data_IF_114200835078
#
_entry.id   IF_114200835078
#
_cell.length_a   1.000
_cell.length_b   1.000
_cell.length_c   1.000
_cell.angle_alpha   90.00
_cell.angle_beta   90.00
_cell.angle_gamma   90.00
#
_symmetry.space_group_name_H-M   'P 1'
#
loop_
_entity.id
_entity.type
_entity.pdbx_description
1 polymer ?
#
# COMPACT_ATOMS: atom_id res chain seq x y z
N UNK A 1 3.87 -3.19 -1.17
CA UNK A 1 4.19 -2.53 0.04
C UNK A 1 4.55 -2.89 0.99
N UNK A 2 5.03 -2.57 1.65
CA UNK A 2 5.27 -3.61 3.33
C UNK A 2 4.37 -2.53 4.42
N UNK A 3 2.63 -3.00 4.11
CA UNK A 3 2.00 -2.26 5.30
C UNK A 3 2.31 -2.25 6.80
N UNK A 4 3.30 -3.37 7.17
CA UNK A 4 3.78 -3.54 8.67
C UNK A 4 4.80 -2.10 9.07
N UNK A 5 5.40 -1.45 7.70
CA UNK A 5 5.70 -0.20 7.63
C UNK A 5 5.11 1.01 8.28
N UNK A 6 3.72 1.12 7.63
CA UNK A 6 2.82 2.11 7.77
C UNK A 6 2.09 2.10 8.96
N UNK A 7 2.44 1.23 10.07
CA UNK A 7 2.05 1.44 11.38
C UNK A 7 3.27 2.01 12.35
N UNK A 8 4.38 2.37 11.13
CA UNK A 8 5.25 3.41 12.20
C UNK A 8 5.04 5.19 12.01
N UNK A 9 3.94 5.59 11.40
CA UNK A 9 3.53 6.74 10.38
C UNK A 9 2.40 7.23 11.97
N UNK A 10 2.10 5.77 12.80
CA UNK A 10 0.73 6.50 13.67
C UNK A 10 1.90 6.83 14.84
N UNK A 11 1.46 8.06 15.75
CA UNK A 11 2.10 8.35 16.84
C UNK A 11 0.86 8.12 17.92
N UNK A 12 1.32 8.82 19.06
CA UNK A 12 0.53 8.38 20.52
C UNK A 12 -0.23 9.82 20.33
N UNK A 13 -1.66 9.89 20.40
CA UNK A 13 -2.20 11.06 20.82
C UNK A 13 -2.78 11.19 22.02
N UNK A 14 -2.79 12.53 22.12
CA UNK A 14 -3.30 13.44 23.49
C UNK A 14 -4.99 13.91 23.68
N UNK A 15 -5.26 14.17 24.44
CA UNK A 15 -6.70 14.53 24.48
C UNK A 15 -6.99 16.22 23.30
N UNK A 16 -5.71 16.77 23.22
CA UNK A 16 -6.00 18.05 22.63
C UNK A 16 -5.33 17.87 21.22
N UNK A 17 -5.06 17.21 20.54
CA UNK A 17 -4.93 16.20 19.24
C UNK A 17 -6.14 15.88 18.84
N UNK A 18 -7.62 15.46 19.31
CA UNK A 18 -7.71 14.42 18.86
C UNK A 18 -9.69 15.53 18.99
N UNK A 19 -10.55 16.23 18.18
CA UNK A 19 -11.82 16.30 18.02
C UNK A 19 -12.91 15.43 19.07
N UNK A 20 -13.47 15.72 19.78
CA UNK A 20 -14.51 15.53 20.62
C UNK A 20 -15.20 14.45 19.75
N UNK A 21 -14.87 13.16 19.88
CA UNK A 21 -16.12 11.85 19.47
C UNK A 21 -16.84 11.36 20.20
N UNK A 22 -16.82 11.34 21.81
CA UNK A 22 -17.24 10.69 22.32
C UNK A 22 -17.66 12.08 24.01
N UNK A 23 -18.16 11.36 24.83
CA UNK A 23 -18.11 12.06 26.20
C UNK A 23 -16.92 11.81 26.70
N UNK A 24 -15.93 12.96 27.56
CA UNK A 24 -14.61 13.03 27.98
C UNK A 24 -13.90 11.68 28.44
N UNK A 25 -14.95 11.45 29.25
CA UNK A 25 -14.74 10.10 29.86
C UNK A 25 -14.27 8.92 29.24
N UNK A 26 -15.16 9.14 28.05
CA UNK A 26 -14.95 7.60 26.94
C UNK A 26 -14.12 7.78 26.10
N UNK A 27 -13.72 9.35 25.55
CA UNK A 27 -12.90 10.07 24.87
C UNK A 27 -11.21 9.41 25.67
N UNK A 28 -11.22 9.23 27.08
CA UNK A 28 -9.57 9.19 27.25
C UNK A 28 -9.56 7.83 27.50
N UNK A 29 -10.61 7.33 27.63
CA UNK A 29 -10.62 5.15 27.27
C UNK A 29 -10.57 5.01 26.03
N UNK A 30 -10.74 5.48 25.14
CA UNK A 30 -10.42 4.77 24.14
C UNK A 30 -9.41 5.70 23.35
N UNK A 31 -8.60 6.83 23.90
CA UNK A 31 -7.00 7.32 23.47
C UNK A 31 -6.17 6.20 24.44
N UNK A 32 -6.73 5.96 25.70
CA UNK A 32 -5.78 5.16 26.32
C UNK A 32 -5.57 3.75 25.93
N UNK A 33 -6.82 3.22 25.23
CA UNK A 33 -6.80 2.15 24.71
C UNK A 33 -6.01 1.83 23.31
N UNK A 34 -6.21 3.11 22.59
CA UNK A 34 -5.73 3.29 21.09
C UNK A 34 -4.06 3.39 21.04
N UNK A 35 -3.45 3.95 22.14
CA UNK A 35 -2.28 4.15 22.52
C UNK A 35 -1.26 3.02 22.92
N UNK A 36 -2.17 2.16 23.88
CA UNK A 36 -2.09 0.60 24.26
C UNK A 36 -1.87 -0.28 23.05
N UNK A 37 -2.74 0.05 21.91
CA UNK A 37 -2.38 -0.90 21.29
C UNK A 37 -1.58 -0.77 20.40
N UNK A 38 -0.98 0.73 19.99
CA UNK A 38 0.21 1.11 19.36
C UNK A 38 1.21 0.32 19.91
N UNK A 39 1.41 0.80 21.10
CA UNK A 39 2.94 0.03 21.96
C UNK A 39 2.69 -1.55 21.74
N UNK A 40 1.45 -2.42 21.78
CA UNK A 40 1.42 -3.67 21.65
C UNK A 40 1.47 -3.90 20.01
N UNK A 41 1.12 -3.35 18.97
CA UNK A 41 1.68 -2.62 17.49
C UNK A 41 3.56 -3.04 17.35
N UNK A 42 4.04 -2.18 18.73
CA UNK A 42 5.46 -1.66 18.01
C UNK A 42 6.56 -2.93 19.16
N UNK A 43 5.87 -3.67 19.64
CA UNK A 43 6.06 -4.90 20.54
C UNK A 43 6.09 -6.61 19.78
N UNK A 44 4.95 -5.98 18.88
CA UNK A 44 5.12 -7.16 18.00
C UNK A 44 3.99 -8.15 18.23
N UNK A 45 3.50 -8.23 19.25
CA UNK A 45 1.68 -8.43 19.68
C UNK A 45 0.79 -8.24 19.18
N UNK A 46 0.62 -8.54 17.73
CA UNK A 46 -0.17 -8.19 17.24
C UNK A 46 -1.27 -8.22 17.13
N UNK A 47 -1.79 -9.56 17.14
CA UNK A 47 -3.20 -10.08 17.42
C UNK A 47 -3.89 -9.40 18.41
N UNK A 48 -3.31 -8.62 20.07
CA UNK A 48 -3.50 -8.60 20.93
C UNK A 48 -4.51 -6.81 20.64
N UNK A 49 -2.97 -6.28 19.63
CA UNK A 49 -3.32 -5.03 19.35
C UNK A 49 -4.56 -4.81 18.32
N UNK A 50 -5.12 -5.61 17.55
CA UNK A 50 -5.97 -5.84 16.61
C UNK A 50 -7.30 -5.84 17.30
N UNK A 51 -7.45 -6.71 18.23
CA UNK A 51 -8.38 -7.01 18.95
C UNK A 51 -8.79 -5.38 19.82
N UNK A 52 -8.34 -4.66 20.26
CA UNK A 52 -8.23 -3.84 21.02
C UNK A 52 -8.65 -2.44 20.16
N UNK A 53 -8.11 -2.72 18.73
CA UNK A 53 -8.31 -1.50 17.64
C UNK A 53 -9.88 -1.64 17.29
N UNK A 54 -9.78 -2.84 17.02
CA UNK A 54 -11.59 -3.56 16.58
C UNK A 54 -12.46 -2.98 17.63
N UNK A 55 -12.26 -3.23 18.57
CA UNK A 55 -13.26 -2.29 20.01
C UNK A 55 -13.31 -0.80 19.44
N UNK A 56 -12.20 -0.30 19.44
CA UNK A 56 -12.16 1.16 19.97
C UNK A 56 -12.82 1.58 18.21
N UNK A 57 -12.43 1.00 16.87
CA UNK A 57 -12.96 1.69 15.69
C UNK A 57 -14.80 1.24 15.56
N UNK A 58 -14.76 -0.18 16.16
CA UNK A 58 -16.30 -0.52 16.45
C UNK A 58 -17.32 0.38 17.10
N UNK A 59 -16.49 0.51 18.66
CA UNK A 59 -17.39 1.57 19.48
C UNK A 59 -17.56 2.63 19.16
N UNK A 60 -16.21 3.30 18.77
CA UNK A 60 -16.03 4.76 18.40
C UNK A 60 -15.95 5.01 16.98
N UNK A 61 -16.85 5.20 16.32
CA UNK A 61 -16.89 4.81 14.71
C UNK A 61 -15.99 6.47 14.03
N UNK A 62 -16.44 7.42 14.58
CA UNK A 62 -16.04 9.42 14.93
C UNK A 62 -14.78 9.09 15.02
N UNK A 63 -13.87 8.41 15.68
CA UNK A 63 -12.64 7.94 16.08
C UNK A 63 -11.70 7.63 15.04
N UNK A 64 -11.31 9.20 14.18
CA UNK A 64 -10.71 8.29 12.65
C UNK A 64 -9.18 7.81 12.63
N UNK A 65 -8.73 8.30 13.82
CA UNK A 65 -7.11 7.57 14.17
C UNK A 65 -7.39 5.78 14.19
N UNK A 66 -7.94 5.88 14.92
CA UNK A 66 -8.82 4.40 15.25
C UNK A 66 -8.60 3.60 14.37
N UNK A 67 -9.82 4.03 13.44
CA UNK A 67 -10.32 3.09 11.97
C UNK A 67 -9.16 3.13 10.82
N UNK A 68 -8.17 4.60 10.87
CA UNK A 68 -7.86 4.33 9.56
C UNK A 68 -6.16 2.92 10.11
N UNK A 69 -5.91 3.30 11.46
CA UNK A 69 -4.67 2.54 11.82
C UNK A 69 -5.24 1.09 11.79
N UNK A 70 -6.91 0.67 12.09
CA UNK A 70 -7.28 -0.82 12.29
C UNK A 70 -7.53 -1.12 11.03
N UNK A 71 -7.90 -0.36 9.64
CA UNK A 71 -7.71 -0.49 8.27
C UNK A 71 -6.53 -0.94 7.23
N UNK A 72 -5.99 0.15 7.82
CA UNK A 72 -4.07 -0.19 7.57
C UNK A 72 -3.77 -1.79 7.82
N UNK A 73 -4.14 -2.03 9.16
CA UNK A 73 -4.17 -3.86 9.43
C UNK A 73 -4.74 -4.49 8.85
N UNK A 74 -5.90 -4.23 8.02
CA UNK A 74 -6.56 -5.77 7.79
C UNK A 74 -5.58 -5.52 6.09
N UNK A 75 -5.45 -4.51 5.45
CA UNK A 75 -4.65 -4.61 4.59
C UNK A 75 -3.47 -5.37 4.84
N UNK A 76 -2.81 -5.37 5.73
CA UNK A 76 -1.60 -5.77 6.08
C UNK A 76 -1.71 -7.29 5.98
N UNK A 77 -2.87 -8.04 6.35
CA UNK A 77 -3.39 -9.17 6.94
C UNK A 77 -3.76 -9.84 5.44
N UNK A 78 -3.88 -8.71 4.30
CA UNK A 78 -4.40 -9.21 2.70
C UNK A 78 -6.24 -9.07 3.17
N UNK A 79 -6.73 -8.87 4.21
CA UNK A 79 -8.08 -8.50 3.84
C UNK A 79 -8.27 -7.02 3.39
N UNK A 80 -8.59 -7.21 2.22
CA UNK A 80 -8.28 -5.36 1.51
C UNK A 80 -9.74 -5.58 1.32
N UNK A 81 -10.92 -5.91 1.49
CA UNK A 81 -12.14 -5.86 1.59
C UNK A 81 -12.87 -5.07 2.99
N UNK A 82 -12.45 -5.36 4.03
CA UNK A 82 -12.35 -5.06 5.30
C UNK A 82 -11.68 -3.83 5.57
N UNK A 83 -10.68 -3.93 4.90
CA UNK A 83 -9.52 -2.62 4.56
C UNK A 83 -9.95 -0.98 3.89
N UNK A 84 -11.36 -1.56 2.94
CA UNK A 84 -11.80 -0.61 2.29
C UNK A 84 -12.64 0.01 2.79
N UNK A 85 -14.09 -0.82 3.43
CA UNK A 85 -14.89 -0.66 4.56
C UNK A 85 -14.01 0.69 5.53
N UNK A 86 -13.12 0.42 6.33
CA UNK A 86 -12.89 1.14 7.59
C UNK A 86 -12.40 2.68 7.19
N UNK A 87 -11.89 2.58 5.49
CA UNK A 87 -11.26 3.38 5.06
C UNK A 87 -11.98 3.93 4.09
N UNK A 88 -13.08 3.78 3.66
CA UNK A 88 -14.30 4.61 3.62
C UNK A 88 -15.30 5.08 4.73
N UNK A 89 -15.11 4.57 5.49
CA UNK A 89 -16.23 5.35 7.23
C UNK A 89 -14.84 6.60 7.50
N UNK A 90 -13.61 6.68 7.30
CA UNK A 90 -12.32 7.36 7.65
C UNK A 90 -12.96 8.65 6.75
N UNK A 91 -12.98 8.54 5.69
CA UNK A 91 -13.26 9.69 4.55
C UNK A 91 -14.34 10.24 4.35
N UNK A 92 -15.25 9.69 5.61
CA UNK A 92 -16.31 10.48 5.89
C UNK A 92 -16.26 11.65 6.76
N UNK A 93 -15.12 11.14 7.85
CA UNK A 93 -14.92 12.26 8.69
C UNK A 93 -14.21 13.23 8.94
N UNK A 94 -14.36 14.23 9.46
CA UNK A 94 -13.12 15.60 8.87
C UNK A 94 -11.43 15.39 9.81
N UNK A 95 -10.63 15.16 8.86
CA UNK A 95 -9.44 14.28 9.06
C UNK A 95 -8.01 15.77 8.28
N UNK A 96 -7.51 15.42 8.73
CA UNK A 96 -6.29 16.67 8.72
C UNK A 96 -5.50 16.20 7.23
N UNK A 97 -5.27 17.43 6.39
CA UNK A 97 -4.21 17.18 5.04
C UNK A 97 -3.86 15.88 4.75
N UNK A 98 -2.19 15.86 5.26
CA UNK A 98 -1.63 14.41 5.43
C UNK A 98 -2.35 13.22 6.05
N UNK A 99 -3.42 13.57 6.68
CA UNK A 99 -3.87 12.00 6.63
C UNK A 99 -5.07 11.48 6.11
N UNK A 100 -5.47 12.59 4.83
CA UNK A 100 -6.50 12.62 3.89
C UNK A 100 -5.55 12.28 2.55
N UNK A 101 -4.32 12.83 2.54
CA UNK A 101 -3.96 12.06 1.81
C UNK A 101 -3.00 10.73 1.47
N UNK A 102 -2.27 10.64 2.97
CA UNK A 102 -2.24 8.97 3.26
C UNK A 102 -3.14 8.10 3.26
N UNK A 103 -4.21 8.57 3.31
CA UNK A 103 -5.55 7.64 3.08
C UNK A 103 -6.01 7.51 1.93
N UNK A 104 -6.03 8.39 1.16
CA UNK A 104 -5.92 8.64 -0.05
C UNK A 104 -5.19 7.53 -1.47
N UNK A 105 -3.81 7.49 -0.89
CA UNK A 105 -2.79 6.95 -1.02
C UNK A 105 -3.18 5.23 -0.93
N UNK A 106 -3.31 4.86 0.61
CA UNK A 106 -3.73 3.36 0.72
C UNK A 106 -5.19 2.87 -0.16
N UNK A 107 -5.86 3.36 0.18
CA UNK A 107 -7.26 3.46 -0.46
C UNK A 107 -7.13 3.31 -2.43
N UNK A 108 -6.35 3.74 -2.01
CA UNK A 108 -5.71 3.24 -4.83
C UNK A 108 -5.09 2.26 -4.52
N UNK A 109 -3.87 1.69 -3.57
CA UNK A 109 -3.44 1.18 -3.51
C UNK A 109 -4.83 -0.57 -3.04
N UNK A 110 -5.36 -0.47 -2.13
CA UNK A 110 -6.14 -1.26 -1.46
C UNK A 110 -7.55 -1.83 -3.02
N UNK A 111 -8.07 -0.72 -3.52
CA UNK A 111 -8.90 -0.62 -4.56
C UNK A 111 -7.83 -1.38 -5.70
N UNK A 112 -6.99 -1.21 -6.15
CA UNK A 112 -5.75 -1.75 -7.05
C UNK A 112 -5.50 -3.84 -6.79
N UNK A 113 -5.35 -3.82 -5.74
CA UNK A 113 -5.22 -5.09 -4.69
C UNK A 113 -6.98 -6.06 -5.02
N UNK A 114 -7.87 -5.16 -4.57
CA UNK A 114 -9.40 -5.73 -4.42
C UNK A 114 -9.74 -5.98 -6.39
N UNK A 115 -9.40 -5.31 -6.99
CA UNK A 115 -9.14 -5.65 -8.45
C UNK A 115 -8.23 -6.47 -9.14
N UNK A 116 -7.61 -6.95 -8.47
CA UNK A 116 -6.61 -8.36 -9.13
C UNK A 116 -7.22 -9.42 -8.71
N UNK A 117 -7.62 -9.66 -7.34
CA UNK A 117 -8.19 -10.61 -6.31
C UNK A 117 -9.64 -10.65 -7.41
N UNK A 118 -10.28 -9.92 -7.61
CA UNK A 118 -11.73 -10.31 -8.15
C UNK A 118 -11.28 -10.76 -10.12
N UNK A 119 -10.32 -10.25 -10.22
CA UNK A 119 -9.78 -10.58 -11.40
C UNK A 119 -9.60 -12.19 -11.94
N UNK A 120 -8.76 -12.25 -11.18
CA UNK A 120 -8.18 -13.74 -10.36
C UNK A 120 -9.27 -14.40 -10.15
N UNK A 121 -10.27 -14.30 -9.45
CA UNK A 121 -11.05 -15.07 -8.99
C UNK A 121 -12.44 -15.18 -10.36
N UNK A 122 -12.60 -14.39 -11.22
CA UNK A 122 -13.14 -14.77 -12.45
C UNK A 122 -12.64 -14.99 -13.23
N UNK A 123 -11.34 -15.17 -13.85
CA UNK A 123 -10.48 -16.22 -14.82
C UNK A 123 -10.95 -17.85 -13.97
N UNK A 124 -10.86 -17.89 -12.33
CA UNK A 124 -10.94 -19.33 -12.04
C UNK A 124 -12.38 -19.98 -12.38
N UNK A 125 -13.65 -18.81 -12.13
CA UNK A 125 -14.78 -18.80 -12.63
C UNK A 125 -14.92 -19.49 -13.95
N UNK A 126 -14.46 -18.59 -14.77
CA UNK A 126 -14.96 -19.06 -16.41
C UNK A 126 -14.19 -20.35 -16.44
N UNK A 127 -12.87 -20.50 -16.11
CA UNK A 127 -12.08 -22.10 -16.49
C UNK A 127 -12.98 -22.87 -15.80
N UNK A 128 -13.61 -23.29 -14.46
CA UNK A 128 -14.14 -23.61 -14.06
C UNK A 128 -15.40 -24.27 -14.78
N UNK A 129 -16.15 -23.06 -15.41
CA UNK A 129 -17.34 -23.03 -15.92
C UNK A 129 -16.88 -23.86 -17.05
N UNK A 130 -15.98 -23.75 -18.00
CA UNK A 130 -15.52 -24.33 -19.22
C UNK A 130 -15.35 -25.75 -18.87
N UNK A 131 -14.40 -26.20 -17.77
CA UNK A 131 -14.11 -27.76 -17.46
C UNK A 131 -15.97 -27.89 -17.04
N UNK A 132 -17.01 -27.42 -16.66
CA UNK A 132 -18.23 -28.03 -16.08
C UNK A 132 -19.19 -28.22 -17.51
N UNK A 133 -18.94 -27.57 -18.23
CA UNK A 133 -19.48 -27.80 -19.73
C UNK A 133 -18.87 -28.65 -20.77
N UNK A 134 -17.29 -28.95 -21.02
CA UNK A 134 -16.99 -29.93 -21.53
C UNK A 134 -16.95 -31.40 -21.05
N UNK A 135 -17.47 -31.34 -19.09
CA UNK A 135 -17.40 -32.12 -18.44
C UNK A 135 -19.19 -33.18 -18.79
N UNK A 136 -20.03 -31.82 -19.84
CA UNK A 136 -21.45 -32.25 -19.57
C UNK A 136 -21.49 -32.64 -20.79
N UNK A 137 -20.64 -32.40 -22.21
CA UNK A 137 -20.62 -32.63 -23.83
C UNK A 137 -20.04 -34.29 -23.61
N UNK A 138 -18.93 -34.27 -22.92
CA UNK A 138 -18.51 -35.86 -22.57
C UNK A 138 -19.64 -36.68 -21.43
N UNK A 139 -20.97 -36.78 -22.23
CA UNK A 139 -21.52 -37.83 -21.44
C UNK A 139 -21.03 -38.68 -21.33
N UNK A 140 -20.87 -39.98 -20.31
CA UNK A 140 -20.30 -41.07 -20.28
C UNK A 140 -20.83 -41.77 -21.38
N UNK A 141 -22.39 -41.31 -21.39
CA UNK A 141 -23.16 -42.69 -21.95
C UNK A 141 -22.84 -42.76 -23.11
N UNK A 142 -22.41 -41.52 -24.05
CA UNK A 142 -22.12 -41.29 -25.70
C UNK A 142 -21.06 -41.96 -25.97
N UNK A 143 -19.99 -42.24 -25.17
CA UNK A 143 -18.95 -43.15 -25.26
C UNK A 143 -19.23 -44.32 -25.03
N UNK A 144 -20.01 -44.73 -24.49
CA UNK A 144 -20.17 -46.09 -24.50
C UNK A 144 -21.83 -46.86 -25.28
N UNK A 145 -21.91 -45.46 -26.31
CA UNK A 145 -22.55 -46.51 -26.63
C UNK A 145 -22.01 -47.17 -27.99
N UNK A 146 -22.76 -48.39 -28.06
CA UNK A 146 -21.98 -49.23 -29.57
C UNK A 146 -20.76 -49.27 -29.72
N UNK A 147 -20.22 -50.44 -29.63
CA UNK A 147 -18.84 -50.77 -29.83
C UNK A 147 -19.53 -51.92 -30.46
N UNK A 148 -19.77 -52.41 -32.08
CA UNK A 148 -20.37 -53.32 -32.21
C UNK A 148 -19.64 -55.12 -31.41
N UNK A 149 -20.54 -55.89 -31.11
CA UNK A 149 -19.72 -57.32 -31.12
C UNK A 149 -20.33 -58.09 -32.24
N UNK A 150 -18.60 -58.51 -32.66
CA UNK A 150 -18.11 -59.07 -33.53
C UNK A 150 -16.93 -60.15 -33.24
N UNK A 151 -17.39 -61.29 -33.31
CA UNK A 151 -16.54 -62.47 -33.84
C UNK A 151 -15.06 -62.62 -33.11
N UNK A 152 -14.76 -63.56 -32.15
CA UNK A 152 -13.47 -64.27 -32.22
C UNK A 152 -12.10 -63.94 -33.07
N UNK A 153 -10.87 -62.96 -32.52
CA UNK A 153 -10.22 -62.94 -34.18
C UNK A 153 -9.25 -63.85 -33.67
N UNK A 154 -8.40 -64.47 -34.00
CA UNK A 154 -7.61 -64.90 -34.17
C UNK A 154 -5.66 -64.70 -34.22
N UNK A 155 -5.10 -64.61 -33.04
CA UNK A 155 -3.72 -63.85 -32.89
C UNK A 155 -3.97 -62.42 -32.16
N UNK A 156 -4.42 -62.19 -31.12
CA UNK A 156 -3.98 -60.99 -30.87
C UNK A 156 -1.87 -60.39 -31.25
N UNK A 157 -1.85 -59.26 -31.75
CA UNK A 157 -0.89 -58.94 -32.17
C UNK A 157 0.21 -58.84 -30.70
N UNK A 158 1.11 -58.81 -30.97
CA UNK A 158 2.23 -58.84 -29.55
C UNK A 158 2.81 -57.40 -28.65
N UNK A 159 2.17 -56.46 -30.01
CA UNK A 159 2.31 -55.38 -29.06
C UNK A 159 0.83 -54.79 -28.71
N UNK A 160 -0.24 -55.56 -28.62
CA UNK A 160 -1.44 -55.59 -28.27
C UNK A 160 -1.42 -56.49 -26.79
N UNK A 161 -0.77 -57.19 -26.72
CA UNK A 161 -0.96 -58.27 -25.71
C UNK A 161 0.50 -57.18 -24.38
N UNK A 162 1.52 -56.71 -25.03
CA UNK A 162 2.34 -56.03 -24.46
C UNK A 162 1.48 -54.86 -23.85
N UNK A 163 0.93 -54.25 -24.41
CA UNK A 163 -0.28 -53.08 -23.60
C UNK A 163 -1.26 -53.41 -22.84
N UNK A 164 -1.43 -54.34 -22.93
CA UNK A 164 -2.62 -55.10 -21.88
C UNK A 164 -1.73 -55.62 -21.07
N UNK A 165 -0.66 -55.88 -21.05
CA UNK A 165 0.66 -56.61 -19.42
C UNK A 165 0.91 -55.16 -18.95
N UNK A 166 0.82 -54.18 -19.55
CA UNK A 166 1.27 -52.87 -19.08
C UNK A 166 0.09 -52.08 -18.51
N UNK A 167 -0.86 -52.13 -18.66
CA UNK A 167 -2.15 -51.90 -18.00
C UNK A 167 -2.91 -52.76 -17.09
N UNK A 168 -1.82 -54.07 -16.92
CA UNK A 168 -2.13 -54.82 -15.79
C UNK A 168 -0.84 -54.84 -15.04
N UNK A 169 -0.23 -53.93 -14.88
CA UNK A 169 0.92 -53.55 -14.05
C UNK A 169 1.90 -54.86 -13.95
N UNK A 170 2.13 -55.81 -14.73
CA UNK A 170 3.29 -56.66 -15.03
C UNK A 170 4.20 -56.31 -16.15
N UNK A 171 4.89 -55.36 -16.17
CA UNK A 171 6.12 -55.03 -16.89
C UNK A 171 7.00 -55.55 -16.59
N UNK A 172 8.12 -55.97 -17.34
CA UNK A 172 9.53 -56.85 -17.03
C UNK A 172 10.32 -55.53 -16.62
N UNK A 173 11.38 -55.33 -15.66
CA UNK A 173 12.17 -54.27 -15.35
C UNK A 173 12.85 -53.90 -16.27
N UNK A 174 13.23 -54.33 -17.85
CA UNK A 174 14.17 -54.08 -18.93
C UNK A 174 13.68 -52.87 -19.42
N UNK A 175 12.27 -52.83 -19.92
CA UNK A 175 11.68 -52.21 -21.15
C UNK A 175 11.66 -50.77 -20.09
N UNK A 176 11.05 -50.98 -19.27
CA UNK A 176 11.25 -49.47 -18.07
C UNK A 176 12.36 -48.71 -18.15
N UNK A 177 13.25 -49.27 -18.14
CA UNK A 177 15.34 -47.83 -18.12
C UNK A 177 14.66 -47.31 -19.67
N UNK A 178 14.29 -47.41 -20.65
CA UNK A 178 14.49 -46.94 -21.56
C UNK A 178 13.23 -45.60 -21.96
N UNK A 179 12.25 -46.39 -21.56
CA UNK A 179 11.34 -45.08 -21.26
C UNK A 179 11.55 -43.85 -20.02
N UNK A 180 12.44 -44.40 -19.35
CA UNK A 180 12.28 -43.05 -18.12
C UNK A 180 13.63 -42.12 -18.58
N UNK A 181 14.86 -43.21 -19.45
CA UNK A 181 15.93 -41.91 -20.00
C UNK A 181 15.29 -40.91 -21.01
N UNK A 182 14.09 -41.44 -21.90
CA UNK A 182 13.22 -40.83 -22.63
C UNK A 182 12.64 -39.08 -22.14
N UNK A 183 12.14 -39.92 -20.82
CA UNK A 183 11.51 -38.65 -20.00
C UNK A 183 12.40 -38.23 -19.51
N UNK A 184 13.32 -38.67 -18.65
CA UNK A 184 14.31 -37.51 -18.13
C UNK A 184 15.05 -36.53 -19.17
N UNK A 185 15.40 -36.72 -20.49
CA UNK A 185 15.82 -35.87 -21.08
C UNK A 185 14.65 -34.71 -21.86
N UNK A 186 13.15 -34.68 -21.56
CA UNK A 186 12.34 -34.50 -22.00
C UNK A 186 11.74 -33.34 -20.57
N UNK A 187 12.28 -33.67 -19.47
CA UNK A 187 11.85 -32.96 -18.36
C UNK A 187 13.49 -31.94 -18.24
N UNK A 188 14.22 -32.10 -18.23
CA UNK A 188 15.46 -31.45 -18.69
C UNK A 188 15.63 -30.17 -19.95
N UNK A 189 14.61 -30.63 -21.02
CA UNK A 189 14.73 -29.66 -21.98
C UNK A 189 13.57 -28.53 -21.63
N UNK A 190 12.51 -29.08 -21.02
CA UNK A 190 11.57 -27.98 -19.97
C UNK A 190 12.28 -26.85 -19.11
N UNK A 191 13.09 -27.58 -17.92
CA UNK A 191 13.44 -27.11 -17.23
C UNK A 191 14.83 -25.67 -17.97
N UNK A 192 15.35 -26.33 -19.24
CA UNK A 192 16.25 -25.39 -19.49
C UNK A 192 15.17 -24.27 -20.76
N UNK A 193 14.36 -24.20 -20.88
CA UNK A 193 13.32 -23.33 -21.54
C UNK A 193 12.77 -22.33 -20.80
N UNK A 194 12.40 -22.57 -19.77
CA UNK A 194 11.89 -21.80 -18.32
C UNK A 194 12.98 -21.46 -17.75
N UNK A 195 14.12 -21.60 -17.34
CA UNK A 195 15.72 -20.66 -17.03
C UNK A 195 15.92 -19.83 -18.53
N UNK A 196 15.76 -19.98 -19.74
CA UNK A 196 16.39 -18.64 -20.56
C UNK A 196 15.08 -17.91 -20.91
N UNK A 197 13.71 -18.07 -20.40
CA UNK A 197 12.34 -17.13 -20.43
C UNK A 197 12.58 -16.36 -18.90
N UNK A 198 13.21 -17.03 -18.17
CA UNK A 198 13.67 -15.91 -16.72
C UNK A 198 14.66 -15.17 -17.20
N UNK A 199 16.16 -15.39 -17.93
CA UNK A 199 17.21 -14.71 -18.33
C UNK A 199 16.78 -14.03 -19.01
N UNK A 200 15.97 -14.01 -19.93
CA UNK A 200 14.94 -13.21 -21.26
C UNK A 200 14.45 -11.93 -20.53
N UNK A 201 13.52 -12.27 -19.63
CA UNK A 201 12.64 -11.08 -18.69
C UNK A 201 13.65 -10.68 -17.79
N UNK A 202 14.66 -10.94 -16.85
CA UNK A 202 15.66 -9.86 -16.53
C UNK A 202 16.33 -9.14 -17.34
N UNK A 203 16.66 -9.53 -18.25
CA UNK A 203 17.21 -8.68 -19.34
C UNK A 203 16.70 -7.94 -20.27
N UNK A 204 15.26 -7.93 -20.28
CA UNK A 204 13.99 -6.75 -20.85
C UNK A 204 14.23 -5.59 -19.55
N UNK A 205 13.90 -6.78 -18.70
CA UNK A 205 13.80 -5.33 -17.16
C UNK A 205 14.57 -4.31 -16.98
N UNK A 206 16.52 -4.74 -16.80
CA UNK A 206 17.39 -4.16 -17.27
C UNK A 206 17.74 -3.43 -18.06
N UNK A 207 17.63 -3.56 -19.24
CA UNK A 207 17.05 -3.03 -20.65
C UNK A 207 16.06 -1.94 -20.39
N UNK A 208 15.06 -1.95 -20.29
CA UNK A 208 14.35 -1.14 -20.65
C UNK A 208 13.92 -0.28 -18.97
N UNK A 209 14.19 -0.94 -18.04
CA UNK A 209 13.62 -0.20 -16.53
C UNK A 209 15.08 0.67 -15.93
N UNK A 210 15.93 0.00 -16.14
CA UNK A 210 17.58 0.83 -15.50
C UNK A 210 18.33 1.65 -16.47
N UNK A 211 18.50 1.07 -17.92
CA UNK A 211 19.34 2.18 -19.00
C UNK A 211 18.59 3.26 -18.92
N UNK A 212 17.15 3.34 -19.54
CA UNK A 212 16.20 4.85 -19.44
C UNK A 212 16.86 5.99 -18.24
N UNK A 213 16.75 5.63 -17.14
CA UNK A 213 16.87 5.98 -15.87
C UNK A 213 18.51 6.78 -15.83
N UNK A 214 19.32 5.43 -16.09
CA UNK A 214 20.89 5.90 -15.96
C UNK A 214 21.13 7.27 -17.24
N UNK A 215 20.13 7.41 -18.33
CA UNK A 215 20.67 7.80 -19.34
C UNK A 215 19.82 9.79 -19.12
N UNK A 216 18.53 9.53 -18.46
CA UNK A 216 17.73 11.04 -17.91
C UNK A 216 18.49 11.82 -16.70
N UNK A 217 19.41 10.69 -15.46
CA UNK A 217 20.39 11.20 -14.75
C UNK A 217 21.72 12.14 -15.17
N UNK A 218 21.99 11.68 -16.63
CA UNK A 218 23.10 12.01 -17.84
C UNK A 218 22.96 13.53 -17.96
N UNK A 219 21.29 13.62 -18.20
CA UNK A 219 20.88 15.18 -19.13
C UNK A 219 20.73 16.19 -17.71
N UNK A 220 19.85 15.61 -16.72
CA UNK A 220 20.31 16.70 -15.89
C UNK A 220 21.48 17.08 -14.79
N UNK A 221 21.69 15.71 -14.81
CA UNK A 221 23.77 16.25 -14.13
C UNK A 221 24.08 17.59 -14.95
N UNK A 222 23.80 17.82 -16.61
CA UNK A 222 24.73 18.51 -17.33
C UNK A 222 23.74 19.77 -17.17
N UNK A 223 22.42 19.68 -16.94
CA UNK A 223 21.72 21.24 -16.88
C UNK A 223 22.62 21.76 -15.48
N UNK A 224 22.54 21.23 -14.71
CA UNK A 224 23.07 21.57 -13.51
C UNK A 224 23.94 22.27 -13.54
N UNK A 225 24.79 21.70 -13.97
CA UNK A 225 26.20 21.97 -14.20
C UNK A 225 26.18 23.31 -14.90
N UNK A 226 25.65 23.23 -15.75
CA UNK A 226 25.34 24.71 -16.75
C UNK A 226 24.71 25.72 -15.82
N UNK A 227 23.60 25.62 -15.28
CA UNK A 227 23.17 26.67 -13.92
C UNK A 227 24.18 26.82 -13.07
N UNK A 228 25.04 26.55 -12.76
CA UNK A 228 26.32 26.43 -11.63
C UNK A 228 26.78 27.31 -12.28
N UNK A 229 27.27 27.30 -13.71
CA UNK A 229 28.66 27.52 -14.41
C UNK A 229 27.83 29.01 -14.66
N UNK A 230 26.54 29.56 -15.45
CA UNK A 230 26.10 30.55 -15.44
C UNK A 230 26.20 31.73 -14.05
N UNK A 231 25.68 30.73 -12.68
CA UNK A 231 25.93 31.04 -11.84
C UNK A 231 26.86 31.68 -11.14
N UNK A 232 27.65 31.50 -11.16
CA UNK A 232 29.05 31.85 -10.99
C UNK A 232 29.80 33.04 -12.09
N UNK A 233 29.63 32.56 -13.00
CA UNK A 233 30.34 33.86 -14.53
C UNK A 233 28.97 34.98 -14.01
N UNK A 234 27.99 34.86 -13.97
CA UNK A 234 26.90 36.06 -13.43
C UNK A 234 27.15 36.86 -11.92
N UNK A 235 27.57 35.93 -11.30
CA UNK A 235 28.07 36.79 -9.99
C UNK A 235 29.55 37.25 -9.81
N UNK A 236 30.79 36.68 -10.75
CA UNK A 236 32.00 37.48 -10.51
C UNK A 236 31.77 38.81 -11.71
N UNK A 237 31.30 38.92 -12.69
CA UNK A 237 30.48 39.70 -13.58
C UNK A 237 30.22 40.93 -12.46
N UNK A 238 29.20 40.59 -11.40
CA UNK A 238 28.31 41.88 -10.47
C UNK A 238 28.70 41.82 -9.12
N UNK A 239 29.71 41.23 -8.86
CA UNK A 239 30.24 41.35 -7.05
C UNK A 239 30.75 42.54 -6.90
N UNK A 240 30.98 43.59 -7.83
CA UNK A 240 31.22 45.22 -7.60
C UNK A 240 30.37 45.57 -6.75
N UNK A 241 28.75 46.02 -7.28
CA UNK A 241 27.92 46.63 -7.21
C UNK A 241 26.89 46.63 -6.25
N UNK A 242 27.06 45.47 -5.28
CA UNK A 242 26.19 45.55 -3.87
C UNK A 242 25.04 44.75 -4.22
N UNK A 243 24.45 44.98 -2.67
CA UNK A 243 23.35 44.05 -2.46
C UNK A 243 22.04 44.13 -3.19
N UNK A 244 21.56 45.40 -4.05
CA UNK A 244 20.07 45.09 -5.13
C UNK A 244 20.59 44.14 -6.09
N UNK A 245 21.38 44.28 -6.70
CA UNK A 245 21.87 43.66 -7.57
C UNK A 245 21.63 41.98 -7.39
N UNK A 246 22.31 41.45 -6.50
CA UNK A 246 21.84 39.92 -5.72
C UNK A 246 20.51 39.59 -5.85
N UNK A 247 19.41 40.20 -5.39
CA UNK A 247 17.94 40.39 -5.58
C UNK A 247 17.42 40.70 -6.95
N UNK A 248 18.30 41.13 -7.82
CA UNK A 248 17.84 41.29 -8.87
C UNK A 248 18.34 40.11 -10.04
N UNK A 249 19.58 39.25 -9.95
CA UNK A 249 20.03 38.11 -10.37
C UNK A 249 19.07 36.76 -9.42
N UNK A 250 18.81 37.05 -8.53
CA UNK A 250 17.81 35.64 -8.04
C UNK A 250 16.42 35.95 -8.79
N UNK A 251 15.73 36.97 -9.13
CA UNK A 251 14.79 37.09 -10.19
C UNK A 251 14.78 36.95 -11.58
N UNK A 252 16.34 37.13 -12.27
CA UNK A 252 16.68 36.79 -13.47
C UNK A 252 16.75 35.22 -13.85
N UNK A 253 17.35 35.05 -12.92
CA UNK A 253 17.89 33.30 -12.31
C UNK A 253 16.43 32.51 -12.48
N UNK A 254 15.51 32.45 -11.76
CA UNK A 254 13.66 32.64 -11.96
C UNK A 254 13.28 32.49 -13.09
N UNK A 255 13.23 33.67 -13.71
CA UNK A 255 12.42 33.64 -14.88
C UNK A 255 13.27 32.53 -16.00
N UNK A 256 14.55 32.55 -16.44
CA UNK A 256 15.43 31.89 -17.07
C UNK A 256 15.53 30.67 -16.91
N UNK A 257 15.27 29.90 -15.32
CA UNK A 257 15.29 28.44 -14.80
C UNK A 257 14.22 28.05 -14.55
N UNK A 258 13.20 28.42 -14.14
CA UNK A 258 11.75 27.98 -13.66
C UNK A 258 11.35 27.27 -14.77
N UNK A 259 10.79 26.04 -14.92
CA UNK A 259 10.25 25.03 -15.68
C UNK A 259 9.37 25.46 -15.96
N UNK A 260 9.01 26.13 -17.17
CA UNK A 260 7.11 26.85 -17.46
C UNK A 260 7.21 25.52 -18.39
N UNK A 261 5.96 24.59 -17.63
CA UNK A 261 5.19 23.63 -17.53
C UNK A 261 4.38 24.50 -18.97
N UNK A 262 3.90 23.63 -19.71
CA UNK A 262 3.39 24.31 -21.12
C UNK A 262 1.35 24.36 -20.31
N UNK A 263 1.17 25.41 -20.18
CA UNK A 263 -0.35 25.78 -19.56
C UNK A 263 -1.25 25.25 -20.77
N UNK A 264 -1.54 24.71 -20.36
CA UNK A 264 -2.87 23.73 -21.66
C UNK A 264 -3.97 24.52 -21.28
N UNK A 265 -4.48 25.05 -22.84
CA UNK A 265 -5.33 26.17 -22.68
C UNK A 265 -6.73 26.10 -22.04
N UNK A 266 -7.12 25.43 -21.52
CA UNK A 266 -8.67 25.32 -21.61
C UNK A 266 -9.47 25.95 -20.02
N UNK A 267 -10.14 27.36 -19.65
CA UNK A 267 -10.91 27.56 -19.49
C UNK A 267 -11.25 28.98 -18.86
N UNK A 268 -12.25 29.28 -19.29
CA UNK A 268 -12.83 30.84 -19.47
C UNK A 268 -12.55 31.70 -18.45
N UNK A 269 -12.62 33.14 -18.67
CA UNK A 269 -12.90 34.23 -17.64
C UNK A 269 -13.70 34.05 -16.49
N UNK A 270 -13.51 35.23 -15.53
CA UNK A 270 -14.23 35.32 -14.53
C UNK A 270 -13.86 36.68 -14.33
N UNK A 271 -14.22 37.53 -14.60
CA UNK A 271 -13.95 38.80 -13.87
C UNK A 271 -14.10 39.31 -12.56
N UNK A 272 -13.44 39.70 -11.74
CA UNK A 272 -14.02 40.17 -10.16
C UNK A 272 -13.33 41.89 -10.44
N UNK A 273 -14.27 42.84 -10.18
CA UNK A 273 -14.08 44.23 -10.07
C UNK A 273 -13.24 44.44 -8.83
N UNK A 274 -11.21 45.11 -9.04
CA UNK A 274 -11.29 46.09 -7.45
C UNK A 274 -11.77 46.83 -7.34
N UNK A 275 -12.37 47.27 -5.90
CA UNK A 275 -13.20 48.15 -5.26
C UNK A 275 -12.44 48.61 -4.15
N UNK A 276 -11.72 49.57 -4.28
CA UNK A 276 -10.88 50.28 -3.25
C UNK A 276 -11.82 50.67 -1.86
N UNK A 277 -11.70 50.44 -0.98
CA UNK A 277 -12.31 51.54 0.25
C UNK A 277 -11.23 51.75 1.22
N UNK A 278 -11.14 53.30 1.19
CA UNK A 278 -10.57 53.84 2.44
C UNK A 278 -11.40 53.80 3.71
N UNK A 279 -10.24 54.02 4.60
CA UNK A 279 -10.87 53.89 6.18
C UNK A 279 -11.47 54.92 6.87
N UNK A 280 -12.30 54.93 8.12
CA UNK A 280 -13.17 55.84 8.79
C UNK A 280 -12.59 55.43 10.15
N UNK A 281 -12.02 56.78 10.90
CA UNK A 281 -12.27 56.51 12.52
C UNK A 281 -13.48 56.25 13.06
N UNK A 282 -13.27 56.23 14.39
CA UNK A 282 -14.29 55.82 15.73
C UNK A 282 -13.71 55.26 16.78
N UNK A 283 -13.24 56.54 17.45
CA UNK A 283 -12.87 56.25 18.93
C UNK A 283 -14.38 56.24 19.57
N UNK A 284 -14.33 55.76 21.18
CA UNK A 284 -13.53 54.98 22.25
C UNK A 284 -14.47 54.56 23.41
N UNK A 285 -13.40 54.34 24.72
CA UNK A 285 -14.25 53.74 25.97
C UNK A 285 -14.83 52.59 26.15
N UNK A 286 -14.83 51.83 27.26
CA UNK A 286 -14.46 52.65 28.27
C UNK A 286 -13.28 51.25 29.22
N UNK A 287 -12.92 51.66 30.18
CA UNK A 287 -12.27 51.20 31.19
C UNK A 287 -12.88 49.80 32.14
N UNK A 288 -12.55 49.02 32.92
CA UNK A 288 -11.46 48.92 33.64
C UNK A 288 -10.77 47.61 34.25
N UNK A 289 -10.00 46.70 34.22
CA UNK A 289 -8.66 46.75 35.64
C UNK A 289 -9.85 46.24 36.72
N UNK A 290 -8.89 45.87 37.73
CA UNK A 290 -7.63 45.04 37.88
C UNK A 290 -7.45 44.20 39.10
N UNK A 291 -6.69 43.30 39.17
CA UNK A 291 -5.80 42.80 40.20
C UNK A 291 -5.99 41.11 40.99
N UNK A 292 -5.10 40.45 41.09
CA UNK A 292 -4.26 39.81 41.77
C UNK A 292 -4.24 38.97 42.73
N UNK A 293 -3.43 37.81 42.79
CA UNK A 293 -3.10 37.27 43.66
C UNK A 293 -4.02 36.48 45.16
N UNK A 294 -3.61 34.98 45.44
CA UNK A 294 -2.77 34.59 46.75
C UNK A 294 -3.00 33.09 46.30
N UNK A 295 -1.68 32.94 47.45
CA UNK A 295 -0.76 31.86 47.14
C UNK A 295 -2.22 30.49 48.18
N UNK A 296 -1.59 29.75 48.78
CA UNK A 296 -0.51 29.20 49.61
C UNK A 296 -0.49 27.58 49.62
N UNK A 297 0.73 26.98 49.87
CA UNK A 297 1.44 25.87 50.13
C UNK A 297 0.37 25.14 51.18
N UNK A 298 1.22 23.76 51.64
CA UNK A 298 1.09 22.94 52.22
C UNK A 298 0.03 21.71 52.38
N UNK A 299 0.47 20.11 52.82
CA UNK A 299 1.83 19.90 53.25
C UNK A 299 2.24 18.14 52.71
N UNK A 300 2.96 17.70 53.04
CA UNK A 300 3.55 16.64 53.34
C UNK A 300 3.62 16.12 54.48
N UNK A 301 2.77 14.23 54.87
CA UNK A 301 3.92 13.58 55.49
C UNK A 301 3.16 12.12 55.35
N UNK A 302 3.76 11.31 55.44
CA UNK A 302 4.20 9.80 56.13
C UNK A 302 2.48 8.88 56.20
N UNK A 303 2.23 8.07 55.87
CA UNK A 303 2.65 6.61 56.44
C UNK A 303 2.68 5.31 55.62
N UNK A 304 2.63 4.26 56.21
CA UNK A 304 4.21 3.04 56.54
C UNK A 304 3.95 1.98 56.38
N UNK A 305 4.92 0.80 56.46
CA UNK A 305 5.98 0.24 57.30
C UNK A 305 4.38 -1.07 57.69
N UNK A 306 4.43 -2.01 57.54
CA UNK A 306 5.95 -3.31 57.42
C UNK A 306 5.47 -4.65 57.09
N UNK A 307 6.10 -5.64 56.48
CA UNK A 307 6.47 -7.23 57.04
C UNK A 307 4.72 -7.99 56.71
N UNK A 308 4.96 -9.16 56.24
CA UNK A 308 6.18 -9.69 55.95
C UNK A 308 6.00 -11.65 55.77
N UNK A 309 6.97 -12.78 55.66
CA UNK A 309 6.66 -14.09 56.01
C UNK A 309 6.05 -14.68 54.63
N UNK A 310 7.23 -15.41 53.89
CA UNK A 310 7.42 -16.87 54.07
C UNK A 310 6.50 -18.16 54.16
N UNK A 311 6.73 -19.26 53.55
CA UNK A 311 5.93 -19.98 53.73
C UNK A 311 6.14 -20.84 52.05
N UNK A 312 7.05 -22.20 52.37
CA UNK A 312 7.57 -23.11 51.74
C UNK A 312 6.99 -23.28 50.37
#
# INVERSE_FOLDING_TARGET
>A
MSWQKQYQFFEKLTTDQVGLFAAPRELEKALKTYNRALDLLKSGKQNQAISMLKTVADDYPMFAYASHLYGTIMAGQRDFKQANDYFKKVALLDIDQDQADLLQQQMKLVAHEINLLEHQENLLKKRNAAYSSVKKEISIADILEKAPRKKHVPGANKEEIALINRQLGNEDPADLSGELALEDRKANLKFAAIVVAIAGIVFLIFYFGIRPVILNYRTESNQSLKRLQWLEQEMESRTGQGQMEIQKLLTDYLDNFSTREPVDSTQTNNKIDTTIREPSAGSSQESAETTVEDFTKEATQESRVKTGETGE
#
